data_IF_136988737832
#
_entry.id   IF_136988737832
#
_cell.length_a   1.000
_cell.length_b   1.000
_cell.length_c   1.000
_cell.angle_alpha   90.00
_cell.angle_beta   90.00
_cell.angle_gamma   90.00
#
_symmetry.space_group_name_H-M   'P 1'
#
loop_
_entity.id
_entity.type
_entity.pdbx_description
1 polymer ?
#
# COMPACT_ATOMS: atom_id res chain seq x y z
N UNK A 1 22.56 -73.36 5.70
CA UNK A 1 21.26 -74.00 5.93
C UNK A 1 20.84 -73.75 6.72
N UNK A 2 19.30 -72.71 6.23
CA UNK A 2 18.14 -73.25 5.99
C UNK A 2 17.66 -74.02 7.04
N UNK A 3 16.55 -73.71 8.00
CA UNK A 3 15.74 -74.03 8.96
C UNK A 3 14.77 -73.31 9.56
N UNK A 4 12.97 -72.96 9.05
CA UNK A 4 12.17 -72.34 9.79
C UNK A 4 12.12 -71.76 11.04
N UNK A 5 11.13 -71.87 11.36
CA UNK A 5 10.11 -72.05 12.16
C UNK A 5 8.64 -71.60 11.51
N UNK A 6 8.00 -72.41 11.98
CA UNK A 6 6.71 -72.84 11.52
C UNK A 6 5.10 -71.90 12.08
N UNK A 7 4.20 -71.50 10.86
CA UNK A 7 3.12 -71.39 11.82
C UNK A 7 2.31 -72.57 11.93
N UNK A 8 1.26 -72.17 12.46
CA UNK A 8 0.06 -73.14 12.84
C UNK A 8 -0.41 -72.70 14.01
N UNK A 9 -2.14 -72.70 14.00
CA UNK A 9 -3.27 -72.61 12.94
C UNK A 9 -4.12 -71.43 12.83
N UNK A 10 -4.68 -71.57 11.62
CA UNK A 10 -5.99 -72.08 11.20
C UNK A 10 -7.02 -71.77 11.62
N UNK A 11 -7.87 -70.80 11.16
CA UNK A 11 -9.24 -71.00 11.02
C UNK A 11 -9.94 -69.98 9.78
N UNK A 12 -10.22 -71.03 8.67
CA UNK A 12 -11.28 -70.66 7.54
C UNK A 12 -12.36 -70.01 8.76
N UNK A 13 -13.47 -69.66 8.04
CA UNK A 13 -14.18 -69.04 6.58
C UNK A 13 -14.43 -67.54 6.54
N UNK A 14 -14.67 -66.65 5.50
CA UNK A 14 -15.69 -67.30 4.31
C UNK A 14 -15.18 -66.43 3.31
N UNK A 15 -15.23 -66.44 1.69
CA UNK A 15 -15.11 -65.99 1.30
C UNK A 15 -16.49 -65.17 0.38
N UNK A 16 -16.14 -63.67 -0.24
CA UNK A 16 -16.89 -63.47 -1.19
C UNK A 16 -15.74 -62.33 -2.17
N UNK A 17 -15.72 -62.32 -3.53
CA UNK A 17 -15.55 -61.82 -4.15
C UNK A 17 -16.36 -60.08 -4.22
N UNK A 18 -16.06 -59.08 -4.55
CA UNK A 18 -16.43 -58.43 -5.87
C UNK A 18 -15.67 -57.02 -5.77
N UNK A 19 -14.88 -57.11 -6.74
CA UNK A 19 -14.53 -55.26 -7.91
C UNK A 19 -14.26 -54.37 -7.06
N UNK A 20 -13.02 -53.89 -7.59
CA UNK A 20 -12.39 -52.17 -7.61
C UNK A 20 -13.59 -51.41 -7.50
N UNK A 21 -13.29 -50.34 -6.93
CA UNK A 21 -13.79 -49.10 -6.86
C UNK A 21 -12.40 -47.93 -6.12
N UNK A 22 -11.64 -47.45 -6.51
CA UNK A 22 -10.62 -46.62 -6.06
C UNK A 22 -11.48 -45.29 -5.40
N UNK A 23 -11.69 -45.21 -4.66
CA UNK A 23 -12.17 -43.64 -3.66
C UNK A 23 -11.31 -43.74 -2.47
N UNK A 24 -10.41 -42.91 -3.29
CA UNK A 24 -8.79 -42.35 -2.49
C UNK A 24 -10.04 -41.53 -1.30
N UNK A 25 -9.94 -41.59 0.12
CA UNK A 25 -11.07 -40.33 1.14
C UNK A 25 -9.93 -39.83 1.60
N UNK A 26 -9.74 -38.42 0.55
CA UNK A 26 -8.82 -37.22 0.89
C UNK A 26 -10.14 -36.81 2.16
N UNK A 27 -10.07 -37.08 3.12
CA UNK A 27 -10.68 -36.69 4.34
C UNK A 27 -10.16 -35.00 4.09
N UNK A 28 -11.31 -33.96 4.16
CA UNK A 28 -11.68 -32.33 4.59
C UNK A 28 -11.21 -33.27 6.06
N UNK A 29 -10.33 -32.69 6.29
CA UNK A 29 -10.61 -32.25 7.61
C UNK A 29 -10.78 -30.98 8.11
N UNK A 30 -12.22 -30.98 8.16
CA UNK A 30 -13.18 -29.39 8.84
C UNK A 30 -12.86 -29.71 10.02
N UNK A 31 -11.65 -28.67 10.27
CA UNK A 31 -11.49 -28.17 11.83
C UNK A 31 -12.99 -27.42 11.98
N UNK A 32 -14.00 -28.12 12.52
CA UNK A 32 -15.45 -27.47 12.72
C UNK A 32 -14.87 -25.78 13.55
N UNK A 33 -14.70 -25.08 13.13
CA UNK A 33 -15.06 -23.61 13.39
C UNK A 33 -16.65 -23.24 12.98
N UNK A 34 -17.40 -23.68 13.71
CA UNK A 34 -18.62 -23.06 14.02
C UNK A 34 -19.15 -21.92 13.81
N UNK A 35 -18.37 -21.40 14.15
CA UNK A 35 -18.32 -19.56 14.42
C UNK A 35 -18.61 -18.92 12.93
N UNK A 36 -18.06 -19.40 11.84
CA UNK A 36 -18.30 -18.56 11.01
C UNK A 36 -18.88 -19.69 9.46
N UNK A 37 -20.47 -19.88 10.08
CA UNK A 37 -21.14 -20.17 9.10
C UNK A 37 -21.81 -19.72 8.11
N UNK A 38 -21.55 -18.51 7.77
CA UNK A 38 -21.80 -17.24 7.00
C UNK A 38 -20.85 -17.26 5.82
N UNK A 39 -19.43 -17.62 6.11
CA UNK A 39 -18.59 -17.40 5.40
C UNK A 39 -18.61 -19.02 4.29
N UNK A 40 -18.90 -19.99 5.02
CA UNK A 40 -18.89 -21.18 3.89
C UNK A 40 -20.20 -20.87 3.18
N UNK A 41 -21.41 -20.51 3.75
CA UNK A 41 -22.24 -19.75 2.61
C UNK A 41 -22.51 -18.84 1.82
N UNK A 42 -21.61 -17.64 2.31
CA UNK A 42 -21.44 -16.25 1.26
C UNK A 42 -20.12 -17.17 0.33
N UNK A 43 -19.23 -18.47 0.57
CA UNK A 43 -18.43 -18.68 -0.06
C UNK A 43 -18.73 -19.57 -1.52
N UNK A 44 -19.77 -19.89 -1.66
CA UNK A 44 -20.40 -20.83 -2.41
C UNK A 44 -20.86 -20.06 -3.71
N UNK A 45 -21.15 -18.58 -3.41
CA UNK A 45 -21.43 -17.52 -4.73
C UNK A 45 -20.35 -16.38 -4.94
N UNK A 46 -18.93 -16.72 -3.89
CA UNK A 46 -17.97 -16.17 -4.50
C UNK A 46 -16.89 -16.93 -5.64
N UNK A 47 -15.79 -16.50 -6.06
CA UNK A 47 -15.03 -17.13 -6.98
C UNK A 47 -14.28 -18.42 -5.65
N UNK A 48 -13.78 -18.87 -6.29
CA UNK A 48 -12.96 -20.43 -5.46
C UNK A 48 -11.84 -20.04 -4.99
N UNK A 49 -11.98 -20.47 -3.77
CA UNK A 49 -11.05 -20.25 -2.45
C UNK A 49 -11.10 -19.00 -1.49
N UNK A 50 -12.66 -18.52 -1.65
CA UNK A 50 -12.85 -17.04 -0.95
C UNK A 50 -13.53 -17.87 0.67
N UNK A 51 -13.44 -18.91 0.69
CA UNK A 51 -13.72 -19.66 2.00
C UNK A 51 -11.96 -19.69 2.84
N UNK A 52 -11.10 -19.36 1.90
CA UNK A 52 -9.95 -19.38 3.31
C UNK A 52 -9.49 -18.13 2.66
N UNK A 53 -9.98 -17.24 1.75
CA UNK A 53 -9.26 -15.49 1.89
C UNK A 53 -10.49 -14.83 2.67
N UNK A 54 -11.52 -14.83 2.82
CA UNK A 54 -12.01 -14.22 4.39
C UNK A 54 -11.28 -14.32 4.82
N UNK A 55 -11.59 -15.53 6.03
CA UNK A 55 -10.91 -15.92 7.36
C UNK A 55 -9.66 -15.28 7.46
N UNK A 56 -8.54 -14.87 6.67
CA UNK A 56 -7.49 -14.44 6.30
C UNK A 56 -7.56 -13.25 6.66
N UNK A 57 -8.34 -12.24 5.55
CA UNK A 57 -8.16 -10.81 6.16
C UNK A 57 -9.04 -10.71 7.05
N UNK A 58 -9.57 -11.70 7.94
CA UNK A 58 -10.18 -11.41 9.72
C UNK A 58 -9.11 -11.74 10.27
N UNK A 59 -8.07 -12.31 9.88
CA UNK A 59 -7.08 -12.73 11.29
C UNK A 59 -5.76 -11.52 10.44
N UNK A 60 -5.92 -10.82 9.88
CA UNK A 60 -4.96 -9.52 9.08
C UNK A 60 -5.63 -8.68 9.91
N UNK A 61 -6.77 -8.68 10.56
CA UNK A 61 -6.88 -7.69 11.52
C UNK A 61 -8.55 -6.97 10.60
N UNK A 62 -9.36 -7.34 9.68
CA UNK A 62 -10.54 -6.70 9.31
C UNK A 62 -11.07 -7.13 10.04
N UNK A 63 -12.45 -6.43 10.51
CA UNK A 63 -13.50 -6.59 11.25
C UNK A 63 -14.43 -7.62 10.81
N UNK A 64 -14.25 -8.74 11.46
CA UNK A 64 -15.46 -9.89 11.44
C UNK A 64 -16.94 -9.58 10.57
N UNK A 65 -17.16 -8.61 12.12
CA UNK A 65 -18.89 -8.13 12.25
C UNK A 65 -19.06 -7.28 10.99
N UNK A 66 -18.03 -6.23 10.98
CA UNK A 66 -18.20 -5.12 9.48
C UNK A 66 -18.38 -5.63 8.09
N UNK A 67 -17.24 -6.86 8.45
CA UNK A 67 -17.09 -7.48 6.97
C UNK A 67 -18.56 -8.19 6.26
N UNK A 68 -18.85 -8.89 7.18
CA UNK A 68 -20.57 -9.78 7.37
C UNK A 68 -21.86 -8.20 6.75
N UNK A 69 -21.23 -7.92 7.89
CA UNK A 69 -22.39 -7.07 7.57
C UNK A 69 -22.17 -6.13 6.34
N UNK A 70 -21.10 -5.30 5.65
CA UNK A 70 -20.93 -5.05 4.18
C UNK A 70 -21.49 -6.23 3.50
N UNK A 71 -21.05 -7.65 3.25
CA UNK A 71 -21.71 -8.66 2.67
C UNK A 71 -23.09 -8.48 2.49
N UNK A 72 -23.68 -8.91 3.04
CA UNK A 72 -25.34 -8.75 3.81
C UNK A 72 -25.71 -7.77 3.17
N UNK A 73 -25.31 -6.64 3.12
CA UNK A 73 -26.19 -5.48 2.36
C UNK A 73 -25.76 -4.75 0.70
N UNK A 74 -24.69 -5.64 0.96
CA UNK A 74 -23.83 -4.63 -0.90
C UNK A 74 -25.06 -5.42 -1.87
N UNK A 75 -25.53 -5.14 -2.77
CA UNK A 75 -25.88 -5.21 -4.09
C UNK A 75 -25.20 -6.26 -4.65
N UNK A 76 -23.99 -5.69 -4.91
CA UNK A 76 -23.36 -7.04 -5.83
C UNK A 76 -21.77 -7.56 -4.55
N UNK A 77 -21.72 -8.65 -4.20
CA UNK A 77 -21.14 -9.45 -3.62
C UNK A 77 -19.90 -9.93 -4.32
N UNK A 78 -19.63 -9.93 -5.65
CA UNK A 78 -18.50 -10.28 -6.07
C UNK A 78 -18.01 -9.34 -6.75
N UNK A 79 -18.95 -8.32 -6.83
CA UNK A 79 -17.39 -6.94 -7.02
C UNK A 79 -17.17 -6.34 -5.58
N UNK A 80 -17.65 -6.25 -4.65
CA UNK A 80 -17.06 -5.89 -2.90
C UNK A 80 -15.85 -6.95 -3.07
N UNK A 81 -16.29 -8.47 -3.06
CA UNK A 81 -14.71 -9.46 -3.28
C UNK A 81 -13.97 -9.06 -3.78
N UNK A 82 -14.19 -8.83 -5.05
CA UNK A 82 -12.98 -8.12 -6.26
C UNK A 82 -11.96 -6.90 -5.95
N UNK A 83 -12.93 -6.07 -5.39
CA UNK A 83 -12.39 -4.64 -4.71
C UNK A 83 -11.40 -5.24 -3.27
N UNK A 84 -12.11 -6.07 -2.81
CA UNK A 84 -11.27 -6.25 -1.40
C UNK A 84 -10.40 -7.09 -1.46
N UNK A 85 -10.32 -7.69 -2.66
CA UNK A 85 -9.15 -9.04 -3.33
C UNK A 85 -8.23 -7.91 -3.52
N UNK A 86 -8.33 -7.28 -4.41
CA UNK A 86 -7.17 -6.03 -5.44
C UNK A 86 -6.91 -4.89 -4.33
N UNK A 87 -7.31 -4.83 -3.01
CA UNK A 87 -6.72 -3.62 -2.48
C UNK A 87 -5.24 -4.03 -1.52
N UNK A 88 -4.51 -3.02 -1.84
CA UNK A 88 -3.02 -3.05 -1.78
C UNK A 88 -2.69 -3.25 -0.37
N UNK A 89 -3.69 -3.15 0.81
CA UNK A 89 -3.12 -3.70 2.06
C UNK A 89 -4.57 -3.37 3.07
N UNK A 90 -3.96 -3.31 3.91
CA UNK A 90 -4.82 -4.51 5.21
C UNK A 90 -6.32 -2.92 5.59
N UNK A 91 -5.52 -1.73 5.31
CA UNK A 91 -5.93 -0.24 5.27
C UNK A 91 -6.82 -0.46 4.07
N UNK A 92 -6.66 0.17 3.21
CA UNK A 92 -7.11 -0.02 2.25
C UNK A 92 -8.61 -0.95 2.11
N UNK A 93 -8.27 -2.46 3.15
CA UNK A 93 -9.40 -3.31 2.78
C UNK A 93 -10.08 -2.44 3.93
N UNK A 94 -9.68 -2.16 5.13
CA UNK A 94 -10.55 -1.14 5.95
C UNK A 94 -11.48 -0.38 5.69
N UNK A 95 -11.04 0.32 4.58
CA UNK A 95 -11.65 2.35 3.92
C UNK A 95 -13.11 1.02 3.31
N UNK A 96 -12.76 0.40 2.08
CA UNK A 96 -13.83 -0.15 1.04
C UNK A 96 -14.89 -0.55 2.01
N UNK A 97 -14.54 -1.17 3.37
CA UNK A 97 -15.47 -1.82 4.07
C UNK A 97 -16.13 -0.97 5.29
N UNK A 98 -15.77 0.15 5.25
CA UNK A 98 -15.61 1.58 6.23
C UNK A 98 -15.81 0.99 7.40
N UNK A 99 -14.46 0.15 7.67
CA UNK A 99 -13.77 0.30 8.78
C UNK A 99 -12.57 0.70 9.64
N UNK A 100 -13.12 2.12 10.11
CA UNK A 100 -12.62 2.95 10.54
C UNK A 100 -11.22 2.93 11.81
N UNK A 101 -10.96 2.10 12.45
CA UNK A 101 -10.49 1.30 13.38
C UNK A 101 -8.98 1.42 13.56
N UNK A 102 -8.22 2.22 12.73
CA UNK A 102 -6.90 2.10 12.30
C UNK A 102 -6.11 4.11 12.78
N UNK A 103 -4.98 4.15 12.89
CA UNK A 103 -4.07 5.19 13.36
C UNK A 103 -4.13 5.79 12.19
N UNK A 104 -3.72 6.89 12.15
CA UNK A 104 -3.72 8.37 11.64
C UNK A 104 -4.87 8.86 11.05
N UNK A 105 -5.95 8.30 11.32
CA UNK A 105 -7.29 8.83 10.67
C UNK A 105 -7.48 10.25 12.19
N UNK A 106 -8.11 11.23 11.34
CA UNK A 106 -8.60 12.21 12.27
C UNK A 106 -10.16 12.77 11.93
N UNK A 107 -10.88 12.60 13.53
CA UNK A 107 -11.94 13.06 13.50
C UNK A 107 -12.46 13.92 13.19
N UNK A 108 -13.81 14.12 12.08
CA UNK A 108 -14.66 15.44 11.42
C UNK A 108 -14.47 15.11 10.01
N UNK A 109 -14.79 16.31 9.39
CA UNK A 109 -14.92 16.30 8.00
C UNK A 109 -13.80 16.97 7.53
N UNK A 110 -13.53 16.17 6.30
CA UNK A 110 -12.04 17.02 5.26
C UNK A 110 -12.78 18.47 5.15
N UNK A 111 -11.62 19.27 5.12
CA UNK A 111 -11.70 20.58 4.78
C UNK A 111 -10.46 20.60 3.76
N UNK A 112 -10.52 21.32 2.59
CA UNK A 112 -9.52 21.10 1.49
C UNK A 112 -8.59 22.18 2.27
N UNK A 113 -7.47 22.44 2.55
CA UNK A 113 -6.27 23.52 2.94
C UNK A 113 -4.44 22.93 2.17
N UNK A 114 -4.99 22.58 1.22
CA UNK A 114 -4.24 22.47 -0.43
C UNK A 114 -3.62 24.12 -0.97
N UNK A 115 -2.50 23.94 -1.11
CA UNK A 115 -2.53 25.52 -2.46
C UNK A 115 -3.48 25.45 -3.24
N UNK A 116 -4.57 26.30 -3.45
CA UNK A 116 -5.97 26.46 -4.37
C UNK A 116 -5.01 27.15 -5.58
N UNK A 117 -4.19 28.16 -5.43
CA UNK A 117 -3.60 28.82 -6.51
C UNK A 117 -2.10 28.05 -6.99
N UNK A 118 -2.56 26.49 -7.70
CA UNK A 118 -1.42 25.42 -8.07
C UNK A 118 -0.39 26.29 -9.10
N UNK A 119 -0.86 27.44 -9.62
CA UNK A 119 0.03 28.08 -10.58
C UNK A 119 1.53 29.04 -9.97
N UNK A 120 0.85 29.29 -8.99
CA UNK A 120 1.92 30.08 -8.29
C UNK A 120 3.26 29.53 -7.98
N UNK A 121 3.42 28.41 -7.94
CA UNK A 121 4.85 27.43 -7.66
C UNK A 121 5.63 27.41 -8.83
N UNK A 122 4.66 27.41 -10.20
CA UNK A 122 5.03 27.91 -11.84
C UNK A 122 6.12 28.87 -12.27
N UNK A 123 5.72 29.71 -11.40
CA UNK A 123 5.81 31.16 -11.12
C UNK A 123 7.65 31.30 -10.21
N UNK A 124 7.54 30.32 -9.01
CA UNK A 124 8.77 30.24 -8.51
C UNK A 124 9.59 29.48 -9.00
N UNK A 125 10.33 29.73 -9.87
CA UNK A 125 11.58 29.39 -10.09
C UNK A 125 12.92 29.81 -9.72
N UNK A 126 13.89 28.94 -9.73
CA UNK A 126 14.97 28.02 -9.02
C UNK A 126 15.80 29.55 -9.62
N UNK A 127 16.19 30.35 -9.11
CA UNK A 127 17.30 31.23 -9.40
C UNK A 127 18.78 30.25 -9.09
N UNK A 128 18.97 29.94 -9.84
CA UNK A 128 20.50 28.82 -10.24
C UNK A 128 21.50 30.12 -10.22
N UNK A 129 22.67 29.67 -9.36
CA UNK A 129 23.90 30.28 -8.81
C UNK A 129 24.07 31.30 -10.25
N UNK A 130 24.34 31.19 -11.27
CA UNK A 130 24.08 31.73 -12.59
C UNK A 130 23.53 33.00 -12.75
N UNK A 131 22.15 33.38 -11.61
CA UNK A 131 21.14 34.22 -12.28
C UNK A 131 20.14 33.92 -12.75
N UNK A 132 20.00 32.50 -13.85
CA UNK A 132 18.94 31.84 -14.95
C UNK A 132 18.14 31.19 -13.89
N UNK A 133 17.38 31.36 -14.55
CA UNK A 133 16.17 30.19 -14.08
C UNK A 133 15.99 28.76 -14.95
N UNK A 134 15.65 27.82 -13.88
CA UNK A 134 15.88 26.49 -14.75
C UNK A 134 14.32 26.18 -14.45
N UNK A 135 13.86 26.01 -15.36
CA UNK A 135 12.38 25.72 -15.35
C UNK A 135 12.12 23.73 -14.63
N UNK A 136 13.38 23.27 -15.07
CA UNK A 136 12.46 21.75 -14.49
C UNK A 136 12.76 21.56 -13.30
N UNK A 137 13.16 22.37 -12.39
CA UNK A 137 12.94 22.45 -10.91
C UNK A 137 11.55 23.54 -10.57
N UNK A 138 10.84 23.85 -11.58
CA UNK A 138 9.16 24.39 -11.19
C UNK A 138 8.43 23.11 -10.61
N UNK A 139 7.72 23.26 -9.85
CA UNK A 139 6.15 22.53 -9.70
C UNK A 139 5.37 22.52 -10.61
N UNK A 140 5.32 21.78 -12.23
CA UNK A 140 4.80 22.29 -13.15
C UNK A 140 3.29 21.59 -13.20
N UNK A 141 3.00 20.60 -11.85
CA UNK A 141 1.75 19.28 -12.12
C UNK A 141 1.23 20.36 -10.40
N UNK A 142 0.17 20.80 -11.26
CA UNK A 142 -1.04 21.38 -10.18
C UNK A 142 -1.56 20.56 -8.90
N UNK A 143 -1.58 18.76 -9.43
CA UNK A 143 -1.58 17.77 -7.96
C UNK A 143 -0.12 18.00 -6.76
N UNK A 144 1.06 18.35 -7.63
CA UNK A 144 2.01 18.14 -6.56
C UNK A 144 2.04 19.66 -5.82
N UNK A 145 1.77 20.49 -6.30
CA UNK A 145 1.55 22.20 -5.45
C UNK A 145 0.21 21.60 -4.31
N UNK A 146 -0.94 21.01 -4.52
CA UNK A 146 -2.02 21.26 -4.02
C UNK A 146 -1.63 20.06 -2.92
N UNK A 147 -0.67 19.55 -2.82
CA UNK A 147 -0.56 18.30 -2.05
C UNK A 147 0.09 18.97 -0.62
N UNK A 148 0.87 20.12 -0.52
CA UNK A 148 1.13 21.36 0.42
C UNK A 148 -0.04 22.32 0.83
N UNK A 149 0.19 21.73 2.55
CA UNK A 149 -0.81 23.54 3.25
C UNK A 149 -0.33 24.76 2.43
N UNK A 150 -1.19 25.49 2.57
CA UNK A 150 -1.14 26.51 1.97
C UNK A 150 0.02 27.55 2.39
N UNK A 151 0.80 28.46 1.72
CA UNK A 151 2.16 29.21 1.67
C UNK A 151 2.98 27.93 2.71
N UNK A 152 3.21 26.85 3.06
CA UNK A 152 3.85 26.15 3.74
C UNK A 152 5.00 25.98 2.89
N UNK A 153 5.36 25.50 1.69
CA UNK A 153 6.16 24.79 0.78
C UNK A 153 7.10 25.87 0.40
N UNK A 154 7.91 25.69 0.48
CA UNK A 154 9.70 26.41 0.13
C UNK A 154 10.64 25.46 -0.88
N UNK A 155 11.46 26.33 -1.57
CA UNK A 155 12.59 25.26 -2.31
C UNK A 155 13.67 25.54 -1.01
N UNK A 156 14.34 24.65 -0.89
CA UNK A 156 15.31 24.10 -0.14
C UNK A 156 16.33 23.31 -1.16
N UNK A 157 17.80 23.46 -1.17
CA UNK A 157 18.54 22.55 -1.51
C UNK A 157 18.99 21.92 -0.57
N UNK A 158 19.01 20.60 -0.70
CA UNK A 158 19.58 19.40 0.18
C UNK A 158 20.93 19.43 0.33
N UNK A 159 21.60 19.35 1.35
CA UNK A 159 23.06 18.60 1.45
C UNK A 159 23.71 17.99 0.75
N UNK A 160 25.03 17.15 0.18
CA UNK A 160 25.31 15.67 -0.44
C UNK A 160 25.23 14.62 1.01
N UNK A 161 24.30 12.85 1.15
CA UNK A 161 24.59 12.43 2.17
C UNK A 161 23.13 12.69 3.01
N UNK A 162 22.65 13.85 2.53
CA UNK A 162 21.20 13.65 3.10
C UNK A 162 20.57 12.48 3.03
N UNK A 163 19.97 11.61 3.55
CA UNK A 163 18.89 10.79 4.06
C UNK A 163 17.46 11.05 4.10
N UNK A 164 17.22 10.34 2.85
CA UNK A 164 15.48 11.10 2.54
C UNK A 164 14.68 9.53 2.73
N UNK A 165 13.28 9.10 3.15
CA UNK A 165 12.75 8.24 3.23
C UNK A 165 11.51 8.30 2.53
N UNK A 166 10.84 6.92 2.18
CA UNK A 166 9.51 7.07 1.48
C UNK A 166 8.93 5.43 1.59
N UNK A 167 7.58 5.72 2.06
CA UNK A 167 6.90 4.61 2.35
C UNK A 167 5.93 4.10 1.37
N UNK A 168 5.66 2.96 0.21
CA UNK A 168 5.43 2.42 -1.51
C UNK A 168 5.36 1.48 -1.48
N UNK A 169 4.73 1.15 -2.71
CA UNK A 169 4.43 -0.32 -3.43
C UNK A 169 5.57 -0.96 -3.63
N UNK A 170 5.56 -1.88 -4.20
CA UNK A 170 6.50 -2.40 -4.56
C UNK A 170 6.85 -2.09 -5.94
N UNK A 171 8.22 -2.44 -6.28
CA UNK A 171 8.93 -1.42 -7.85
C UNK A 171 9.02 -0.09 -8.08
N UNK A 172 9.78 -0.45 -8.35
CA UNK A 172 11.02 1.12 -9.47
C UNK A 172 9.85 1.94 -9.82
N UNK A 173 9.03 2.02 -9.82
CA UNK A 173 7.88 3.45 -10.36
C UNK A 173 7.61 4.35 -9.16
N UNK A 174 7.41 2.97 -8.15
CA UNK A 174 6.85 3.42 -6.60
C UNK A 174 7.80 3.72 -5.58
N UNK A 175 9.27 3.26 -5.81
CA UNK A 175 10.46 3.44 -4.87
C UNK A 175 11.00 4.72 -5.58
N UNK A 176 10.99 5.14 -7.02
CA UNK A 176 11.07 6.57 -7.53
C UNK A 176 10.17 7.92 -7.21
N UNK A 177 9.18 7.36 -6.61
CA UNK A 177 7.79 8.10 -6.66
C UNK A 177 8.26 10.40 -5.90
N UNK A 178 7.49 11.23 -6.20
CA UNK A 178 8.10 12.10 -5.92
C UNK A 178 8.13 12.45 -4.25
N UNK A 179 7.46 11.85 -3.76
CA UNK A 179 7.00 12.28 -1.71
C UNK A 179 7.82 11.67 -1.09
N UNK A 180 8.57 11.73 0.26
CA UNK A 180 9.54 11.53 0.73
C UNK A 180 9.80 12.43 2.06
N UNK A 181 10.40 11.85 3.27
CA UNK A 181 10.28 12.33 4.37
C UNK A 181 11.66 12.58 4.52
N UNK A 182 12.21 13.32 5.79
CA UNK A 182 13.47 13.07 6.42
C UNK A 182 14.09 12.45 7.47
N UNK A 183 13.13 12.02 8.17
CA UNK A 183 12.90 11.15 9.33
C UNK A 183 12.36 10.29 8.97
N UNK A 184 13.00 9.06 9.16
CA UNK A 184 12.35 7.31 8.75
C UNK A 184 10.88 7.34 9.99
N UNK A 185 9.90 7.02 9.50
CA UNK A 185 8.96 6.63 9.87
C UNK A 185 8.83 5.43 10.51
N UNK A 186 8.56 6.03 12.18
CA UNK A 186 8.40 5.12 13.01
C UNK A 186 6.85 4.63 13.35
N UNK A 187 6.29 4.68 12.77
CA UNK A 187 4.41 4.00 13.25
C UNK A 187 3.89 4.30 12.06
N UNK A 188 2.92 4.00 11.31
CA UNK A 188 2.48 3.95 10.42
C UNK A 188 0.92 4.90 10.46
N UNK A 189 0.68 5.59 11.54
CA UNK A 189 0.04 6.89 12.60
C UNK A 189 0.59 8.06 11.32
N UNK A 190 2.14 8.55 10.98
CA UNK A 190 2.86 9.44 10.67
C UNK A 190 2.80 9.12 9.25
N UNK A 191 2.43 7.80 8.65
CA UNK A 191 2.17 8.01 7.06
C UNK A 191 0.95 8.38 6.81
N UNK A 192 -0.05 7.35 7.66
CA UNK A 192 -1.29 7.93 7.18
C UNK A 192 -1.95 9.29 7.40
N UNK A 193 -1.46 9.56 8.62
CA UNK A 193 -2.16 11.10 9.10
C UNK A 193 -1.31 11.47 9.39
N UNK A 194 0.16 11.80 9.15
CA UNK A 194 1.19 13.08 9.26
C UNK A 194 1.35 13.64 7.01
N UNK A 195 1.63 12.25 6.71
CA UNK A 195 1.60 12.23 5.68
C UNK A 195 0.52 13.01 4.58
N UNK A 196 -0.15 11.95 5.22
CA UNK A 196 -2.01 11.98 4.82
C UNK A 196 -1.92 10.97 3.15
N UNK A 197 -0.97 10.15 3.33
CA UNK A 197 -1.24 8.70 2.15
C UNK A 197 -2.36 7.89 2.08
N UNK A 198 -3.19 7.99 1.26
CA UNK A 198 -4.33 7.52 1.14
C UNK A 198 -4.17 5.67 0.99
N UNK A 199 -4.63 5.01 2.05
CA UNK A 199 -4.66 3.74 1.84
C UNK A 199 -4.63 3.19 0.85
N UNK A 200 -5.95 3.67 -0.38
CA UNK A 200 -5.73 3.16 -1.56
C UNK A 200 -4.19 3.67 -2.89
N UNK A 201 -3.81 4.04 -2.33
CA UNK A 201 -2.53 4.43 -2.90
C UNK A 201 -1.23 3.64 -2.69
N UNK A 202 -1.42 2.59 -1.94
CA UNK A 202 -0.10 2.50 -0.59
C UNK A 202 -0.40 1.42 0.08
N UNK A 203 0.51 0.25 -0.59
CA UNK A 203 0.49 -0.85 0.53
C UNK A 203 1.08 -0.72 2.03
N UNK A 204 2.15 0.06 1.76
CA UNK A 204 2.67 0.11 3.20
C UNK A 204 3.68 -1.12 3.79
N UNK A 205 3.91 -1.81 2.31
CA UNK A 205 5.03 -2.73 2.35
C UNK A 205 6.45 -2.61 2.36
N UNK A 206 6.79 -1.45 2.18
CA UNK A 206 8.30 -0.95 1.89
C UNK A 206 8.55 0.11 2.72
N UNK A 207 9.97 0.32 3.31
CA UNK A 207 10.28 1.75 3.09
C UNK A 207 11.80 1.89 2.22
N UNK A 208 12.20 2.81 1.60
CA UNK A 208 12.84 2.92 0.85
C UNK A 208 13.89 4.16 1.28
N UNK A 209 15.01 4.23 1.10
CA UNK A 209 15.69 5.21 1.88
C UNK A 209 16.95 5.84 0.56
N UNK A 210 16.18 7.00 0.09
CA UNK A 210 17.49 7.76 -0.74
C UNK A 210 18.50 8.38 -0.45
N UNK A 211 20.19 8.49 -0.70
CA UNK A 211 20.58 9.27 -0.44
C UNK A 211 21.09 10.59 -1.33
N UNK A 212 20.95 11.74 -0.96
CA UNK A 212 21.90 12.75 -1.88
C UNK A 212 22.37 13.01 -2.46
N UNK A 213 23.11 13.05 -4.32
CA UNK A 213 24.49 13.05 -4.86
C UNK A 213 25.12 13.84 -4.24
N UNK A 214 26.57 13.81 -4.61
CA UNK A 214 27.07 14.70 -4.59
C UNK A 214 26.73 16.01 -5.21
N UNK A 215 26.73 17.30 -4.60
CA UNK A 215 26.53 18.66 -5.47
C UNK A 215 25.60 19.04 -4.52
N UNK A 216 24.35 17.96 -3.91
CA UNK A 216 23.47 18.59 -3.63
C UNK A 216 21.72 18.32 -4.57
N UNK A 217 20.66 18.32 -3.91
CA UNK A 217 19.31 18.58 -5.25
C UNK A 217 18.83 19.64 -4.52
N UNK A 218 17.88 20.58 -5.58
CA UNK A 218 16.66 20.69 -5.11
C UNK A 218 15.59 20.20 -4.67
N UNK A 219 14.73 20.64 -3.96
CA UNK A 219 13.81 20.10 -3.16
C UNK A 219 12.61 21.08 -2.90
N UNK A 220 11.07 20.97 -2.81
CA UNK A 220 10.44 21.41 -2.26
C UNK A 220 9.92 20.76 -0.86
N UNK A 221 10.10 21.60 0.02
CA UNK A 221 9.87 20.94 1.06
C UNK A 221 8.53 21.84 2.00
N UNK A 222 7.50 21.38 2.47
CA UNK A 222 6.54 21.51 3.16
C UNK A 222 5.35 21.18 4.03
N UNK A 223 4.66 21.35 4.69
CA UNK A 223 3.61 20.45 5.39
C UNK A 223 2.38 19.94 4.55
N UNK A 224 2.20 18.67 4.69
CA UNK A 224 1.45 18.00 3.78
C UNK A 224 -0.32 18.28 3.96
N UNK A 225 -0.41 18.75 2.96
CA UNK A 225 -2.25 19.24 3.20
C UNK A 225 -3.03 17.94 3.69
N UNK A 226 -4.00 18.11 3.99
CA UNK A 226 -5.33 17.52 4.32
C UNK A 226 -5.69 16.39 3.42
N UNK A 227 -6.34 15.38 3.29
CA UNK A 227 -6.72 14.69 2.39
C UNK A 227 -8.13 13.62 2.45
N UNK A 228 -9.28 13.71 1.89
CA UNK A 228 -9.99 12.93 2.27
C UNK A 228 -9.25 11.59 2.42
N UNK A 229 -10.10 10.32 2.81
CA UNK A 229 -9.63 9.18 3.27
C UNK A 229 -9.81 8.41 1.75
N UNK A 230 -10.32 8.37 1.23
CA UNK A 230 -10.67 8.00 -0.37
C UNK A 230 -10.96 9.07 -1.26
N UNK A 231 -10.92 8.83 -2.25
CA UNK A 231 -11.50 9.97 -4.04
C UNK A 231 -12.13 9.11 -4.56
N UNK A 232 -11.90 8.00 -4.86
CA UNK A 232 -12.44 6.88 -5.24
C UNK A 232 -14.08 6.44 -4.63
N UNK A 233 -13.91 6.86 -3.04
CA UNK A 233 -15.11 6.01 -2.76
C UNK A 233 -15.72 6.99 -1.72
N UNK A 234 -15.59 8.85 -2.70
CA UNK A 234 -15.50 9.97 -1.91
C UNK A 234 -16.10 10.06 0.05
N UNK A 235 -15.24 9.48 0.25
CA UNK A 235 -15.23 9.67 2.15
C UNK A 235 -14.33 10.85 2.34
N UNK A 236 -15.16 11.37 3.26
CA UNK A 236 -14.41 12.78 3.61
C UNK A 236 -14.52 12.39 4.91
N UNK A 237 -15.47 11.86 5.41
CA UNK A 237 -15.21 11.31 7.21
C UNK A 237 -15.29 10.25 7.55
N UNK A 238 -14.46 9.77 8.26
CA UNK A 238 -13.19 10.49 8.74
C UNK A 238 -11.65 10.74 7.83
N UNK A 239 -10.88 11.84 7.64
CA UNK A 239 -10.30 12.02 7.01
C UNK A 239 -8.79 12.15 7.50
N UNK A 240 -7.95 12.43 6.30
CA UNK A 240 -6.27 12.05 6.57
C UNK A 240 -5.83 13.57 6.86
N UNK A 241 -5.39 13.97 8.51
CA UNK A 241 -5.15 15.37 8.47
C UNK A 241 -3.90 15.98 8.14
N UNK A 242 -2.96 15.04 7.14
CA UNK A 242 -1.61 15.49 7.19
C UNK A 242 -0.86 16.76 8.25
N UNK A 243 -0.02 17.81 7.73
CA UNK A 243 0.79 18.49 8.91
C UNK A 243 1.77 17.97 9.00
N UNK A 244 2.46 16.69 8.44
CA UNK A 244 3.88 16.74 8.89
C UNK A 244 4.53 16.73 7.46
N UNK A 245 5.74 16.89 7.91
CA UNK A 245 6.93 17.77 6.85
C UNK A 245 6.57 16.83 5.78
N UNK A 246 6.66 16.92 4.58
CA UNK A 246 6.63 16.06 3.21
C UNK A 246 7.66 17.28 2.20
N UNK A 247 8.30 16.20 1.75
CA UNK A 247 9.46 16.73 0.98
C UNK A 247 8.87 16.20 -0.78
N UNK A 248 9.21 17.30 -1.86
CA UNK A 248 8.63 17.42 -3.16
C UNK A 248 10.16 16.98 -3.60
N UNK A 249 10.80 15.73 -4.42
CA UNK A 249 11.79 15.70 -5.60
C UNK A 249 11.28 16.40 -6.63
N UNK A 250 11.33 17.22 -7.73
CA UNK A 250 11.34 17.50 -8.89
C UNK A 250 11.15 16.30 -9.96
N UNK A 251 10.63 16.39 -10.77
CA UNK A 251 10.40 15.23 -11.73
C UNK A 251 11.87 15.13 -12.48
N UNK A 252 12.99 16.37 -13.21
CA UNK A 252 14.32 16.42 -13.83
C UNK A 252 15.29 14.99 -12.84
N UNK A 253 14.76 15.16 -11.00
CA UNK A 253 15.83 14.13 -11.06
C UNK A 253 15.27 12.50 -11.18
N UNK A 254 14.03 12.30 -10.94
CA UNK A 254 13.61 11.32 -10.96
C UNK A 254 13.14 10.57 -12.19
N UNK A 255 12.87 11.19 -13.89
CA UNK A 255 12.21 11.19 -14.72
C UNK A 255 13.23 10.82 -15.87
N UNK A 256 13.53 10.64 -17.17
CA UNK A 256 13.86 10.65 -17.70
C UNK A 256 13.07 12.10 -18.99
N UNK A 257 13.87 12.99 -19.28
CA UNK A 257 13.31 14.14 -20.33
C UNK A 257 13.32 13.42 -21.95
N UNK A 258 12.19 13.20 -22.33
CA UNK A 258 12.22 13.59 -23.69
C UNK A 258 12.47 14.34 -24.95
N UNK A 259 12.80 14.08 -26.00
CA UNK A 259 13.44 15.10 -26.78
C UNK A 259 12.28 16.65 -26.98
N UNK A 260 11.40 16.22 -26.98
CA UNK A 260 9.78 17.30 -27.03
C UNK A 260 10.13 17.82 -26.10
N UNK A 261 10.85 17.63 -24.31
CA UNK A 261 10.95 18.45 -23.21
C UNK A 261 9.83 17.89 -22.32
N UNK A 262 9.42 17.15 -22.60
CA UNK A 262 8.50 16.37 -21.66
C UNK A 262 9.28 15.47 -21.10
N UNK A 263 8.65 15.25 -19.84
CA UNK A 263 9.15 13.70 -18.76
C UNK A 263 8.34 12.44 -19.14
N UNK A 264 9.01 11.84 -19.44
CA UNK A 264 8.59 10.24 -19.02
C UNK A 264 8.05 9.48 -18.28
N UNK A 265 7.37 9.81 -17.82
CA UNK A 265 6.76 8.99 -16.22
C UNK A 265 7.35 7.68 -16.27
N UNK A 266 7.21 7.00 -17.14
CA UNK A 266 7.60 5.49 -17.18
C UNK A 266 9.16 5.43 -17.13
N UNK A 267 10.01 6.10 -17.81
CA UNK A 267 11.43 6.11 -17.99
C UNK A 267 11.99 6.62 -16.67
N UNK A 268 12.23 5.39 -15.97
CA UNK A 268 13.16 6.21 -14.69
C UNK A 268 14.91 6.77 -14.81
N UNK A 269 14.95 8.01 -14.15
CA UNK A 269 16.56 8.25 -13.86
C UNK A 269 17.18 7.23 -12.82
N UNK A 270 18.15 7.02 -13.68
CA UNK A 270 19.24 5.84 -12.95
C UNK A 270 20.01 6.21 -12.11
N UNK A 271 20.43 7.38 -12.51
CA UNK A 271 20.96 8.13 -10.98
C UNK A 271 20.27 8.64 -10.05
N UNK A 272 18.97 8.61 -10.06
CA UNK A 272 18.20 8.15 -8.61
C UNK A 272 18.03 6.69 -8.37
N UNK A 273 17.80 5.88 -9.38
CA UNK A 273 17.37 4.67 -8.93
C UNK A 273 18.80 4.29 -8.34
N UNK A 274 20.42 4.44 -8.64
CA UNK A 274 21.43 3.29 -8.25
C UNK A 274 21.49 4.03 -6.97
N UNK A 275 20.61 5.27 -6.09
CA UNK A 275 20.82 5.95 -4.96
C UNK A 275 19.81 5.41 -3.76
N UNK A 276 18.77 4.61 -4.24
CA UNK A 276 17.66 3.76 -3.37
C UNK A 276 17.79 2.56 -3.15
N UNK A 277 18.14 2.58 -1.63
CA UNK A 277 17.90 1.61 -1.28
C UNK A 277 16.14 1.07 -0.75
N UNK A 278 16.07 -0.10 -0.86
CA UNK A 278 15.09 -1.13 0.24
C UNK A 278 15.43 -1.62 1.33
N UNK A 279 14.61 -0.89 2.56
CA UNK A 279 14.99 -1.27 3.70
C UNK A 279 14.35 -2.57 4.13
N UNK A 280 14.93 -3.69 4.53
CA UNK A 280 15.00 -4.72 5.00
C UNK A 280 13.49 -4.39 5.64
N UNK A 281 12.77 -5.80 6.14
CA UNK A 281 11.38 -5.87 6.59
C UNK A 281 11.39 -5.71 7.74
N UNK A 282 12.15 -5.97 8.86
CA UNK A 282 12.45 -5.85 9.44
C UNK A 282 12.69 -4.88 10.50
N UNK A 283 12.95 -3.41 9.32
CA UNK A 283 12.63 -2.08 9.79
C UNK A 283 11.85 -1.73 9.49
N UNK A 284 10.99 -2.14 8.88
CA UNK A 284 9.39 -1.67 9.10
C UNK A 284 8.40 -2.10 10.53
N UNK A 285 8.08 -0.78 11.36
CA UNK A 285 7.51 -0.99 12.59
C UNK A 285 6.53 -1.14 12.94
N UNK A 286 5.59 -1.03 11.69
CA UNK A 286 3.66 -2.02 11.97
C UNK A 286 3.84 -3.27 11.23
N UNK A 287 5.00 -3.78 11.08
CA UNK A 287 5.32 -5.10 10.75
C UNK A 287 5.59 -6.56 11.58
N UNK A 288 5.44 -5.63 12.83
CA UNK A 288 5.52 -6.23 13.90
C UNK A 288 4.91 -7.14 14.62
#
# INVERSE_FOLDING_TARGET
MKTQPTLKHLMLCTLLLLSFSSFSFSGITISKDSTRAWIVQLSSSLPAGSDTTLPKWIRDGLSESILKGTFDTTSNKQKLYSDLNNALSIYHRKVIIRNFDFPGLANGSYQPNGFSQGTQFANFKVKLPSGSFDPDFAVSYAPDVMSFVNNTASLEQLPEGTKLYRVCNDGWDQFTGGYWTRTKPTSISEVIGGTAVQPEWNSFKNIVEYTVPAGGIWVWRGLAAAQKLSNNLNIGQPYLAGGGEQILIPLVYRRLKKADGSFDFRAINPAMQNRIVVLPANELPWKR
#
